data_IF_292042059100
#
_entry.id   IF_292042059100
#
_cell.length_a   1.000
_cell.length_b   1.000
_cell.length_c   1.000
_cell.angle_alpha   90.00
_cell.angle_beta   90.00
_cell.angle_gamma   90.00
#
_symmetry.space_group_name_H-M   'P 1'
#
loop_
_entity.id
_entity.type
_entity.pdbx_description
1 polymer ?
#
# COMPACT_ATOMS: atom_id res chain seq x y z
N UNK A 1 23.63 -0.74 35.38
CA UNK A 1 22.57 -0.15 35.55
C UNK A 1 22.21 -0.31 34.02
N UNK A 2 21.12 -0.88 33.72
CA UNK A 2 20.84 -1.13 32.23
C UNK A 2 19.51 -0.32 31.99
N UNK A 3 19.60 0.60 31.39
CA UNK A 3 18.45 1.34 30.69
C UNK A 3 17.62 0.88 29.71
N UNK A 4 16.82 0.16 29.56
CA UNK A 4 15.96 -0.61 28.84
C UNK A 4 15.49 1.12 27.96
N UNK A 5 16.01 0.62 26.70
CA UNK A 5 15.18 1.74 25.87
C UNK A 5 14.36 1.55 25.47
N UNK A 6 12.75 1.79 26.07
CA UNK A 6 11.67 1.81 25.82
C UNK A 6 11.72 2.66 24.41
N UNK A 7 11.19 2.14 23.42
CA UNK A 7 11.30 3.09 21.64
C UNK A 7 10.03 3.28 21.60
N UNK A 8 9.11 4.31 22.03
CA UNK A 8 7.82 4.92 21.02
C UNK A 8 8.23 5.11 19.92
N UNK A 9 7.68 4.51 19.23
CA UNK A 9 8.12 4.74 17.87
C UNK A 9 6.73 5.10 16.91
N UNK A 10 5.52 5.33 17.97
CA UNK A 10 4.54 5.79 16.98
C UNK A 10 4.54 7.49 16.67
N UNK A 11 5.52 8.21 17.01
CA UNK A 11 5.48 9.60 15.96
C UNK A 11 6.20 9.39 14.73
N UNK A 12 7.02 8.68 14.71
CA UNK A 12 7.81 7.89 13.35
C UNK A 12 6.55 7.55 12.77
N UNK A 13 6.09 5.92 12.83
CA UNK A 13 5.20 5.30 12.31
C UNK A 13 4.40 6.77 11.75
N UNK A 14 3.61 7.81 12.54
CA UNK A 14 2.76 9.11 12.42
C UNK A 14 3.37 9.86 10.81
N UNK A 15 4.57 10.56 11.10
CA UNK A 15 5.11 11.26 10.37
C UNK A 15 5.71 10.25 8.52
N UNK A 16 5.49 8.96 9.03
CA UNK A 16 5.80 7.53 7.86
C UNK A 16 4.20 7.97 6.92
N UNK A 17 3.27 7.72 7.35
CA UNK A 17 2.21 7.64 7.24
C UNK A 17 1.01 8.70 6.24
N UNK A 18 2.05 9.90 7.13
CA UNK A 18 1.24 11.14 6.51
C UNK A 18 1.92 12.15 5.59
N UNK A 19 3.65 11.51 5.58
CA UNK A 19 4.10 12.73 4.52
C UNK A 19 5.22 11.76 3.75
N UNK A 20 6.11 10.86 4.33
CA UNK A 20 6.94 9.94 3.58
C UNK A 20 6.22 9.11 2.44
N UNK A 21 5.48 8.24 3.48
CA UNK A 21 4.61 7.57 2.45
C UNK A 21 3.42 8.06 1.30
N UNK A 22 2.94 8.86 1.35
CA UNK A 22 2.66 9.47 0.01
C UNK A 22 3.46 9.92 -1.09
N UNK A 23 4.99 10.56 -0.53
CA UNK A 23 5.94 10.54 -1.52
C UNK A 23 6.44 9.77 -2.37
N UNK A 24 6.64 8.79 -1.70
CA UNK A 24 7.47 7.33 -1.88
C UNK A 24 6.26 6.36 -2.76
N UNK A 25 5.28 6.83 -2.39
CA UNK A 25 4.22 5.32 -3.12
C UNK A 25 2.91 5.66 -4.20
N UNK A 26 2.68 7.34 -3.91
CA UNK A 26 1.61 7.48 -4.75
C UNK A 26 1.57 7.46 -6.10
N UNK A 27 2.65 8.00 -6.79
CA UNK A 27 3.74 7.59 -8.05
C UNK A 27 3.40 6.13 -8.31
N UNK A 28 4.33 5.33 -7.89
CA UNK A 28 4.12 3.88 -7.65
C UNK A 28 2.83 3.36 -8.27
N UNK A 29 2.05 3.71 -7.13
CA UNK A 29 0.42 3.19 -7.15
C UNK A 29 -0.22 3.47 -8.43
N UNK A 30 -0.01 4.44 -8.86
CA UNK A 30 -0.89 4.83 -10.15
C UNK A 30 -0.25 3.63 -11.43
N UNK A 31 1.03 3.87 -11.76
CA UNK A 31 2.34 3.39 -12.18
C UNK A 31 1.53 1.62 -12.13
N UNK A 32 1.47 1.12 -10.89
CA UNK A 32 1.32 -0.49 -10.72
C UNK A 32 -0.70 -0.69 -11.22
N UNK A 33 -1.21 0.31 -10.67
CA UNK A 33 -2.20 0.27 -10.97
C UNK A 33 -2.98 -0.34 -12.39
N UNK A 34 -1.83 0.90 -13.43
CA UNK A 34 -2.04 0.31 -14.65
C UNK A 34 -1.57 -0.46 -15.41
N UNK A 35 -0.26 -1.49 -14.17
CA UNK A 35 0.04 -2.70 -15.06
C UNK A 35 -1.07 -3.71 -14.84
N UNK A 36 -1.34 -3.55 -13.44
CA UNK A 36 -2.48 -4.10 -13.21
C UNK A 36 -3.27 -4.77 -14.07
N UNK A 37 -4.04 -3.46 -14.79
CA UNK A 37 -5.05 -3.48 -15.73
C UNK A 37 -4.70 -4.41 -16.95
N UNK A 38 -3.73 -3.68 -17.22
CA UNK A 38 -3.17 -4.49 -18.55
C UNK A 38 -2.82 -5.93 -18.37
N UNK A 39 -2.33 -6.65 -17.73
CA UNK A 39 -2.00 -7.84 -17.19
C UNK A 39 -2.79 -8.37 -16.84
N UNK A 40 -3.94 -8.48 -15.80
CA UNK A 40 -5.01 -8.96 -15.21
C UNK A 40 -6.54 -8.55 -15.94
N UNK A 41 -6.71 -9.82 -16.54
CA UNK A 41 -8.14 -9.21 -17.52
C UNK A 41 -9.27 -10.00 -16.67
N UNK A 42 -8.70 -10.79 -15.47
CA UNK A 42 -9.58 -11.71 -14.29
C UNK A 42 -9.15 -12.24 -13.29
N UNK A 43 -10.09 -12.46 -12.04
CA UNK A 43 -8.83 -12.90 -10.77
C UNK A 43 -8.85 -12.42 -9.66
N UNK A 44 -8.23 -12.57 -8.94
CA UNK A 44 -8.13 -11.59 -7.13
C UNK A 44 -5.67 -11.69 -7.48
N UNK A 45 -5.83 -9.72 -7.28
CA UNK A 45 -5.35 -9.45 -6.84
C UNK A 45 -4.37 -9.04 -5.27
N UNK A 46 -3.32 -10.04 -4.72
CA UNK A 46 -3.39 -9.91 -3.60
C UNK A 46 -1.93 -8.90 -3.44
N UNK A 47 -2.05 -7.86 -2.17
CA UNK A 47 -0.94 -6.74 -2.32
C UNK A 47 -0.14 -7.20 -0.68
N UNK A 48 0.86 -7.67 -0.76
CA UNK A 48 1.42 -8.30 -0.02
C UNK A 48 2.20 -7.76 1.31
N UNK A 49 2.75 -6.34 0.86
CA UNK A 49 3.03 -5.44 2.06
C UNK A 49 2.01 -4.45 1.96
N UNK A 50 0.69 -4.99 2.97
CA UNK A 50 -0.24 -3.72 2.26
C UNK A 50 -0.45 -2.50 3.20
N UNK A 51 0.27 -2.20 3.89
CA UNK A 51 0.91 -0.99 5.08
C UNK A 51 -0.43 0.18 5.17
N UNK A 52 0.14 1.35 5.12
CA UNK A 52 -0.78 2.24 4.59
C UNK A 52 -2.14 2.10 3.89
N UNK A 53 -2.07 1.30 3.08
CA UNK A 53 -2.70 1.04 1.94
C UNK A 53 -2.53 1.90 0.96
N UNK A 54 -1.69 2.73 0.84
CA UNK A 54 -1.48 3.97 -0.12
C UNK A 54 -2.01 2.96 -1.45
N UNK A 55 -1.27 2.07 -1.91
CA UNK A 55 -1.33 1.41 -3.27
C UNK A 55 -2.66 0.79 -3.85
N UNK A 56 -3.57 -0.28 -2.20
CA UNK A 56 -4.48 -0.46 -2.58
C UNK A 56 -5.86 0.33 -3.06
N UNK A 57 -5.68 2.05 -2.59
CA UNK A 57 -6.57 3.27 -2.60
C UNK A 57 -6.55 3.60 -3.75
N UNK A 58 -5.50 3.53 -4.50
CA UNK A 58 -5.14 5.02 -5.80
C UNK A 58 -5.63 3.59 -6.57
N UNK A 59 -6.09 2.18 -6.81
CA UNK A 59 -5.97 0.92 -7.68
C UNK A 59 -7.59 0.56 -8.51
N UNK A 60 -8.74 1.15 -7.30
CA UNK A 60 -9.96 0.47 -7.26
C UNK A 60 -10.67 1.44 -8.74
N UNK A 61 -10.00 2.74 -9.67
CA UNK A 61 -10.01 3.31 -11.02
C UNK A 61 -9.64 1.99 -12.31
N UNK A 62 -8.90 1.55 -12.18
CA UNK A 62 -8.12 0.45 -13.18
C UNK A 62 -8.15 -0.74 -13.49
N UNK A 63 -8.69 -1.37 -12.44
CA UNK A 63 -9.03 -2.95 -12.50
C UNK A 63 -10.09 -3.49 -12.90
N UNK A 64 -10.33 -4.64 -13.77
CA UNK A 64 -11.32 -4.85 -14.52
C UNK A 64 -12.77 -5.43 -13.39
N UNK A 65 -13.80 -5.04 -13.63
CA UNK A 65 -14.96 -5.54 -12.59
C UNK A 65 -14.79 -6.53 -12.39
N UNK A 66 -14.34 -7.73 -13.18
CA UNK A 66 -14.18 -9.21 -12.52
C UNK A 66 -13.15 -8.81 -11.46
N UNK A 67 -12.16 -8.49 -11.16
CA UNK A 67 -10.96 -8.79 -10.44
C UNK A 67 -10.91 -8.02 -9.01
N UNK A 68 -11.09 -8.42 -7.74
CA UNK A 68 -10.86 -8.05 -6.40
C UNK A 68 -9.90 -8.59 -6.11
N UNK A 69 -9.03 -6.99 -5.11
CA UNK A 69 -8.03 -6.96 -4.60
C UNK A 69 -8.28 -7.67 -3.27
N UNK A 70 -7.77 -7.36 -2.78
CA UNK A 70 -7.26 -7.97 -1.16
C UNK A 70 -6.00 -7.83 -0.76
N UNK A 71 -6.02 -7.45 0.78
CA UNK A 71 -5.04 -7.14 1.67
C UNK A 71 -5.11 -8.79 2.34
N UNK A 72 -3.86 -9.04 2.57
CA UNK A 72 -3.49 -10.46 3.60
C UNK A 72 -3.83 -9.62 5.04
N UNK A 73 -4.89 -10.83 5.84
CA UNK A 73 -5.67 -10.85 6.80
C UNK A 73 -4.26 -11.01 7.86
#
# INVERSE_FOLDING_TARGET
MSSTIEHDYAPVCDLYERHLGPALFERYAIDLARRVARECTEGTVLEMACGTGIVTRRQPISIPACSTMRKRD
#
